data_IF_003406490441
#
_entry.id   IF_003406490441
#
_cell.length_a   1.000
_cell.length_b   1.000
_cell.length_c   1.000
_cell.angle_alpha   90.00
_cell.angle_beta   90.00
_cell.angle_gamma   90.00
#
_symmetry.space_group_name_H-M   'P 1'
#
loop_
_entity.id
_entity.type
_entity.pdbx_description
1 polymer ?
2 non-polymer ?
3 water ?
#
# COMPACT_ATOMS: atom_id res chain seq x y z
N UNK A 1 11.01 0.41 4.08
CA UNK A 1 10.11 1.14 5.00
C UNK A 1 9.77 0.25 6.19
N UNK A 2 9.21 0.84 7.25
CA UNK A 2 8.80 0.05 8.40
C UNK A 2 7.32 -0.23 8.21
N UNK A 3 6.80 -1.22 8.93
CA UNK A 3 5.40 -1.56 8.79
C UNK A 3 4.70 -1.83 10.11
N UNK A 4 3.41 -1.52 10.16
CA UNK A 4 2.59 -1.79 11.34
C UNK A 4 1.57 -2.78 10.81
N UNK A 5 1.21 -3.75 11.62
CA UNK A 5 0.28 -4.78 11.17
C UNK A 5 -0.90 -5.04 12.08
N UNK A 6 -2.07 -5.16 11.48
CA UNK A 6 -3.29 -5.48 12.22
C UNK A 6 -3.90 -6.68 11.52
N UNK A 7 -4.11 -7.75 12.27
CA UNK A 7 -4.70 -8.95 11.70
C UNK A 7 -6.14 -9.11 12.14
N UNK A 8 -7.00 -9.49 11.21
CA UNK A 8 -8.42 -9.70 11.48
C UNK A 8 -8.76 -11.15 11.12
N UNK A 9 -9.64 -11.76 11.91
CA UNK A 9 -10.05 -13.14 11.67
C UNK A 9 -8.86 -14.09 11.53
N UNK A 10 -7.92 -13.94 12.46
CA UNK A 10 -6.71 -14.76 12.55
C UNK A 10 -5.93 -14.97 11.26
N UNK A 11 -5.74 -13.89 10.51
CA UNK A 11 -4.99 -13.95 9.27
C UNK A 11 -3.58 -14.49 9.58
N UNK A 12 -3.08 -14.16 10.77
CA UNK A 12 -1.75 -14.58 11.20
C UNK A 12 -1.51 -16.09 11.27
N UNK A 13 -2.53 -16.87 11.61
CA UNK A 13 -2.37 -18.32 11.70
C UNK A 13 -2.68 -19.00 10.37
N UNK A 14 -3.34 -18.28 9.48
CA UNK A 14 -3.74 -18.82 8.19
C UNK A 14 -2.72 -18.57 7.08
N UNK A 15 -2.01 -17.46 7.19
CA UNK A 15 -1.02 -17.05 6.20
C UNK A 15 0.20 -17.95 6.05
N UNK A 16 0.54 -18.30 4.81
CA UNK A 16 1.71 -19.11 4.52
C UNK A 16 2.90 -18.22 4.90
N UNK A 17 3.73 -18.66 5.86
CA UNK A 17 4.89 -17.88 6.30
C UNK A 17 5.82 -17.44 5.18
N UNK A 18 5.98 -18.28 4.16
CA UNK A 18 6.86 -17.93 3.05
C UNK A 18 6.22 -16.86 2.16
N UNK A 19 4.92 -16.98 1.93
CA UNK A 19 4.23 -15.99 1.11
C UNK A 19 4.27 -14.64 1.85
N UNK A 20 4.08 -14.68 3.17
CA UNK A 20 4.14 -13.43 3.93
C UNK A 20 5.55 -12.85 3.90
N UNK A 21 6.55 -13.72 3.97
CA UNK A 21 7.93 -13.27 3.95
C UNK A 21 8.27 -12.53 2.66
N UNK A 22 7.78 -13.02 1.53
CA UNK A 22 8.06 -12.36 0.26
C UNK A 22 7.52 -10.93 0.28
N UNK A 23 6.32 -10.77 0.82
CA UNK A 23 5.70 -9.46 0.92
C UNK A 23 6.46 -8.61 1.93
N UNK A 24 6.70 -9.16 3.11
CA UNK A 24 7.39 -8.42 4.15
C UNK A 24 8.80 -7.97 3.79
N UNK A 25 9.59 -8.85 3.18
CA UNK A 25 10.96 -8.48 2.81
C UNK A 25 10.96 -7.39 1.76
N UNK A 26 10.01 -7.45 0.84
CA UNK A 26 9.91 -6.44 -0.19
C UNK A 26 9.65 -5.07 0.43
N UNK A 27 8.68 -5.01 1.35
CA UNK A 27 8.33 -3.76 2.00
C UNK A 27 9.42 -3.19 2.90
N UNK A 28 10.11 -4.06 3.62
CA UNK A 28 11.16 -3.61 4.53
C UNK A 28 12.37 -2.96 3.87
N UNK A 29 12.84 -3.50 2.74
CA UNK A 29 14.01 -2.92 2.10
C UNK A 29 13.65 -1.76 1.18
N UNK A 30 12.36 -1.60 0.92
CA UNK A 30 11.85 -0.55 0.04
C UNK A 30 12.00 0.87 0.59
N UNK A 31 12.56 1.79 -0.21
CA UNK A 31 12.71 3.17 0.27
C UNK A 31 11.38 3.90 0.17
N UNK A 32 11.33 5.12 0.69
CA UNK A 32 10.12 5.92 0.62
C UNK A 32 10.09 6.62 -0.72
N UNK A 33 9.03 6.41 -1.49
CA UNK A 33 8.92 7.07 -2.78
C UNK A 33 8.09 8.30 -2.59
N UNK A 34 8.60 9.42 -3.10
CA UNK A 34 7.92 10.70 -2.99
C UNK A 34 7.96 11.48 -4.31
N UNK A 35 7.10 12.48 -4.41
CA UNK A 35 7.01 13.33 -5.60
C UNK A 35 6.43 14.68 -5.19
N UNK A 36 6.44 15.62 -6.12
CA UNK A 36 5.91 16.96 -5.84
C UNK A 36 4.40 16.88 -5.72
N UNK A 37 3.81 17.79 -4.95
CA UNK A 37 2.36 17.81 -4.77
C UNK A 37 1.68 18.63 -5.86
N UNK A 45 5.12 20.38 -0.22
CA UNK A 45 5.88 20.10 -1.44
C UNK A 45 5.93 18.60 -1.72
N UNK A 46 6.89 17.90 -1.11
CA UNK A 46 7.03 16.46 -1.31
C UNK A 46 5.89 15.65 -0.69
N UNK A 47 5.31 14.76 -1.48
CA UNK A 47 4.22 13.91 -1.00
C UNK A 47 4.49 12.45 -1.36
N UNK A 48 3.73 11.56 -0.74
CA UNK A 48 3.86 10.13 -0.98
C UNK A 48 3.56 9.84 -2.45
N UNK A 49 4.41 9.02 -3.06
CA UNK A 49 4.26 8.65 -4.47
C UNK A 49 3.78 7.19 -4.58
N UNK A 50 2.45 6.98 -4.68
CA UNK A 50 1.89 5.62 -4.79
C UNK A 50 2.24 4.84 -6.07
N UNK A 51 2.37 5.54 -7.20
CA UNK A 51 2.72 4.87 -8.45
C UNK A 51 4.15 4.36 -8.39
N UNK A 52 5.06 5.19 -7.90
CA UNK A 52 6.44 4.77 -7.78
C UNK A 52 6.51 3.57 -6.86
N UNK A 53 5.76 3.65 -5.76
CA UNK A 53 5.71 2.58 -4.76
C UNK A 53 5.20 1.26 -5.36
N UNK A 54 4.11 1.33 -6.11
CA UNK A 54 3.55 0.14 -6.71
C UNK A 54 4.44 -0.43 -7.81
N UNK A 55 5.18 0.45 -8.47
CA UNK A 55 6.08 0.00 -9.52
C UNK A 55 7.19 -0.80 -8.87
N UNK A 56 7.67 -0.30 -7.74
CA UNK A 56 8.74 -0.96 -6.98
C UNK A 56 8.27 -2.33 -6.50
N UNK A 57 7.07 -2.37 -5.92
CA UNK A 57 6.53 -3.62 -5.42
C UNK A 57 6.33 -4.62 -6.57
N UNK A 58 5.80 -4.14 -7.68
CA UNK A 58 5.57 -4.96 -8.85
C UNK A 58 6.86 -5.59 -9.40
N UNK A 59 7.90 -4.79 -9.55
CA UNK A 59 9.15 -5.29 -10.09
C UNK A 59 9.79 -6.35 -9.19
N UNK A 60 9.44 -6.33 -7.91
CA UNK A 60 9.97 -7.30 -6.96
C UNK A 60 9.18 -8.60 -6.95
N UNK A 61 7.85 -8.49 -6.96
CA UNK A 61 6.97 -9.66 -6.89
C UNK A 61 6.71 -10.43 -8.19
N UNK A 62 6.81 -9.76 -9.33
CA UNK A 62 6.58 -10.46 -10.59
C UNK A 62 7.61 -11.57 -10.74
N UNK A 63 8.90 -11.28 -10.50
CA UNK A 63 9.89 -12.35 -10.63
C UNK A 63 9.70 -13.46 -9.61
N UNK A 64 8.88 -13.21 -8.59
CA UNK A 64 8.61 -14.23 -7.56
C UNK A 64 7.29 -14.93 -7.86
N UNK A 65 6.81 -14.75 -9.08
CA UNK A 65 5.59 -15.39 -9.56
C UNK A 65 4.24 -14.93 -9.01
N UNK A 66 4.16 -13.67 -8.59
CA UNK A 66 2.89 -13.13 -8.13
C UNK A 66 2.20 -12.59 -9.38
N UNK A 67 0.95 -12.99 -9.62
CA UNK A 67 0.23 -12.50 -10.79
C UNK A 67 -0.34 -11.14 -10.40
N UNK A 68 -0.24 -10.16 -11.29
CA UNK A 68 -0.75 -8.84 -10.96
C UNK A 68 -1.92 -8.38 -11.83
N UNK A 69 -2.68 -7.42 -11.29
CA UNK A 69 -3.83 -6.84 -11.96
C UNK A 69 -4.01 -5.41 -11.49
N UNK A 70 -4.06 -4.47 -12.43
CA UNK A 70 -4.23 -3.06 -12.09
C UNK A 70 -5.66 -2.57 -12.36
N UNK A 71 -6.40 -2.23 -11.29
CA UNK A 71 -7.78 -1.74 -11.32
C UNK A 71 -7.97 -0.47 -12.15
N UNK A 72 -9.10 -0.40 -12.86
CA UNK A 72 -9.41 0.76 -13.68
C UNK A 72 -9.61 1.97 -12.78
N UNK A 73 -8.77 3.00 -12.94
CA UNK A 73 -8.85 4.23 -12.15
C UNK A 73 -10.03 5.12 -12.53
N UNK A 74 -10.48 5.92 -11.57
CA UNK A 74 -11.59 6.85 -11.80
C UNK A 74 -11.03 8.06 -12.54
N UNK A 75 -9.74 7.99 -12.86
CA UNK A 75 -9.05 9.07 -13.54
C UNK A 75 -7.74 8.54 -14.13
N UNK A 76 -7.55 8.76 -15.43
CA UNK A 76 -6.35 8.30 -16.13
C UNK A 76 -5.02 8.49 -15.41
N UNK A 77 -4.78 9.69 -14.87
CA UNK A 77 -3.53 9.97 -14.16
C UNK A 77 -3.49 9.36 -12.76
N UNK A 78 -4.54 8.62 -12.41
CA UNK A 78 -4.62 7.95 -11.11
C UNK A 78 -4.30 6.47 -11.31
N UNK A 79 -4.38 6.03 -12.56
CA UNK A 79 -4.08 4.64 -12.91
C UNK A 79 -2.77 4.26 -12.22
N UNK A 80 -2.72 3.07 -11.64
CA UNK A 80 -1.51 2.62 -10.97
C UNK A 80 -1.42 3.04 -9.51
N UNK A 81 -2.42 3.74 -9.02
CA UNK A 81 -2.43 4.17 -7.63
C UNK A 81 -2.79 3.00 -6.71
N UNK A 82 -3.51 2.04 -7.26
CA UNK A 82 -3.90 0.83 -6.54
C UNK A 82 -3.51 -0.34 -7.43
N UNK A 83 -3.12 -1.45 -6.82
CA UNK A 83 -2.70 -2.62 -7.58
C UNK A 83 -2.96 -3.88 -6.76
N UNK A 84 -3.25 -4.98 -7.45
CA UNK A 84 -3.53 -6.25 -6.79
C UNK A 84 -2.58 -7.35 -7.26
N UNK A 85 -2.22 -8.23 -6.33
CA UNK A 85 -1.33 -9.34 -6.63
C UNK A 85 -1.94 -10.60 -6.05
N UNK A 86 -1.74 -11.72 -6.74
CA UNK A 86 -2.25 -12.98 -6.25
C UNK A 86 -1.21 -14.05 -6.45
N UNK A 87 -1.13 -14.99 -5.51
CA UNK A 87 -0.20 -16.12 -5.60
C UNK A 87 -0.75 -17.21 -4.71
N UNK A 88 -0.94 -18.39 -5.28
CA UNK A 88 -1.48 -19.50 -4.55
C UNK A 88 -2.82 -19.11 -3.94
N UNK A 89 -2.88 -19.05 -2.61
CA UNK A 89 -4.12 -18.72 -1.91
C UNK A 89 -4.10 -17.34 -1.28
N UNK A 90 -3.13 -16.52 -1.66
CA UNK A 90 -3.03 -15.20 -1.06
C UNK A 90 -3.32 -14.06 -2.00
N UNK A 91 -4.07 -13.09 -1.50
CA UNK A 91 -4.43 -11.91 -2.26
C UNK A 91 -3.77 -10.70 -1.60
N UNK A 92 -3.05 -9.91 -2.38
CA UNK A 92 -2.43 -8.71 -1.85
C UNK A 92 -3.10 -7.56 -2.58
N UNK A 93 -3.61 -6.62 -1.80
CA UNK A 93 -4.30 -5.46 -2.34
C UNK A 93 -3.65 -4.21 -1.80
N UNK A 94 -3.00 -3.46 -2.69
CA UNK A 94 -2.35 -2.23 -2.30
C UNK A 94 -3.38 -1.15 -2.55
N UNK A 95 -3.79 -0.48 -1.48
CA UNK A 95 -4.81 0.56 -1.56
C UNK A 95 -4.31 1.92 -1.09
N UNK A 96 -3.88 2.76 -2.03
CA UNK A 96 -3.38 4.09 -1.71
C UNK A 96 -4.30 5.23 -2.21
N UNK A 97 -5.31 4.90 -3.02
CA UNK A 97 -6.18 5.93 -3.57
C UNK A 97 -7.32 6.40 -2.66
N UNK A 98 -8.12 7.35 -3.15
CA UNK A 98 -9.23 7.87 -2.36
C UNK A 98 -10.55 7.18 -2.69
N UNK A 99 -10.47 6.00 -3.26
CA UNK A 99 -11.66 5.24 -3.60
C UNK A 99 -12.28 4.88 -2.24
N UNK A 100 -13.62 4.96 -2.12
CA UNK A 100 -14.31 4.63 -0.85
C UNK A 100 -13.91 3.27 -0.28
N UNK A 101 -13.21 3.30 0.85
CA UNK A 101 -12.71 2.09 1.49
C UNK A 101 -13.69 0.94 1.73
N UNK A 102 -14.67 1.15 2.60
CA UNK A 102 -15.65 0.11 2.90
C UNK A 102 -16.38 -0.41 1.66
N UNK A 103 -16.86 0.50 0.82
CA UNK A 103 -17.58 0.10 -0.38
C UNK A 103 -16.63 -0.68 -1.29
N UNK A 104 -15.41 -0.17 -1.44
CA UNK A 104 -14.39 -0.81 -2.26
C UNK A 104 -14.15 -2.26 -1.83
N UNK A 105 -13.90 -2.44 -0.54
CA UNK A 105 -13.63 -3.78 -0.02
C UNK A 105 -14.86 -4.67 0.11
N UNK A 106 -16.04 -4.07 0.30
CA UNK A 106 -17.25 -4.87 0.40
C UNK A 106 -17.46 -5.53 -0.95
N UNK A 107 -17.20 -4.76 -2.01
CA UNK A 107 -17.35 -5.25 -3.37
C UNK A 107 -16.30 -6.32 -3.66
N UNK A 108 -15.08 -6.09 -3.17
CA UNK A 108 -13.99 -7.03 -3.37
C UNK A 108 -14.24 -8.27 -2.53
N UNK A 109 -14.87 -8.07 -1.38
CA UNK A 109 -15.19 -9.16 -0.47
C UNK A 109 -16.17 -10.12 -1.13
N UNK A 110 -17.14 -9.56 -1.85
CA UNK A 110 -18.15 -10.35 -2.54
C UNK A 110 -17.49 -11.33 -3.51
N UNK A 111 -16.57 -10.83 -4.33
CA UNK A 111 -15.88 -11.69 -5.28
C UNK A 111 -15.02 -12.71 -4.52
N UNK A 112 -14.41 -12.26 -3.42
CA UNK A 112 -13.56 -13.13 -2.60
C UNK A 112 -14.35 -14.37 -2.17
N UNK A 113 -15.63 -14.18 -1.88
CA UNK A 113 -16.49 -15.29 -1.47
C UNK A 113 -17.22 -15.89 -2.67
N UNK A 114 -16.76 -15.57 -3.87
CA UNK A 114 -17.39 -16.09 -5.07
C UNK A 114 -16.70 -15.64 -6.34
N UNK A 123 -9.15 -21.96 -3.70
CA UNK A 123 -9.44 -20.54 -3.80
C UNK A 123 -8.69 -19.68 -2.79
N UNK A 124 -8.88 -18.37 -2.87
CA UNK A 124 -8.22 -17.44 -1.96
C UNK A 124 -8.67 -17.70 -0.53
N UNK A 125 -7.74 -17.65 0.41
CA UNK A 125 -8.07 -17.91 1.80
C UNK A 125 -7.74 -16.75 2.73
N UNK A 126 -6.88 -15.85 2.28
CA UNK A 126 -6.50 -14.71 3.10
C UNK A 126 -6.12 -13.55 2.22
N UNK A 127 -6.38 -12.35 2.71
CA UNK A 127 -6.07 -11.13 1.97
C UNK A 127 -5.15 -10.23 2.77
N UNK A 128 -4.20 -9.62 2.07
CA UNK A 128 -3.27 -8.70 2.69
C UNK A 128 -3.55 -7.36 2.05
N UNK A 129 -3.85 -6.37 2.88
CA UNK A 129 -4.13 -5.04 2.38
C UNK A 129 -3.02 -4.09 2.81
N UNK A 130 -2.39 -3.45 1.84
CA UNK A 130 -1.30 -2.53 2.13
C UNK A 130 -1.73 -1.07 1.98
N UNK A 131 -1.46 -0.29 3.01
CA UNK A 131 -1.82 1.12 3.02
C UNK A 131 -0.61 1.89 3.52
N UNK A 132 -0.69 3.21 3.47
CA UNK A 132 0.42 3.99 3.98
C UNK A 132 -0.05 4.76 5.20
N UNK A 133 0.85 5.02 6.13
CA UNK A 133 0.47 5.73 7.34
C UNK A 133 0.00 7.15 7.13
N UNK A 134 -0.75 7.64 8.11
CA UNK A 134 -1.26 8.99 8.06
C UNK A 134 -0.12 10.01 8.15
N UNK A 135 1.01 9.59 8.70
CA UNK A 135 2.15 10.48 8.86
C UNK A 135 2.69 11.06 7.54
N UNK A 136 2.39 10.41 6.43
CA UNK A 136 2.89 10.88 5.14
C UNK A 136 1.94 11.82 4.42
N UNK A 137 2.40 13.05 4.13
CA UNK A 137 1.49 13.95 3.42
C UNK A 137 1.19 13.27 2.08
N UNK A 138 -0.05 13.36 1.61
CA UNK A 138 -0.39 12.67 0.38
C UNK A 138 -1.50 13.32 -0.43
N UNK A 139 -1.89 12.63 -1.50
CA UNK A 139 -2.96 13.09 -2.37
C UNK A 139 -4.19 13.35 -1.51
N UNK A 140 -5.11 14.18 -1.98
CA UNK A 140 -6.29 14.50 -1.18
C UNK A 140 -7.31 13.38 -0.99
N UNK A 141 -7.69 13.16 0.27
CA UNK A 141 -8.68 12.14 0.62
C UNK A 141 -8.21 10.72 0.33
N UNK A 142 -6.91 10.56 0.12
CA UNK A 142 -6.40 9.23 -0.15
C UNK A 142 -6.42 8.44 1.15
N UNK A 143 -6.75 7.17 1.05
CA UNK A 143 -6.82 6.28 2.20
C UNK A 143 -5.51 6.21 2.99
N UNK A 144 -5.62 6.06 4.30
CA UNK A 144 -4.45 5.87 5.14
C UNK A 144 -4.72 4.75 6.13
N UNK A 145 -3.63 4.16 6.62
CA UNK A 145 -3.69 3.03 7.53
C UNK A 145 -4.61 3.17 8.74
N UNK A 146 -4.41 4.21 9.53
CA UNK A 146 -5.20 4.43 10.74
C UNK A 146 -6.70 4.48 10.46
N UNK A 147 -7.07 5.03 9.30
CA UNK A 147 -8.46 5.14 8.89
C UNK A 147 -9.02 3.78 8.48
N UNK A 148 -8.22 3.00 7.76
CA UNK A 148 -8.65 1.68 7.32
C UNK A 148 -8.81 0.76 8.52
N UNK A 149 -7.91 0.91 9.48
CA UNK A 149 -7.93 0.10 10.70
C UNK A 149 -9.16 0.43 11.54
N UNK A 150 -9.45 1.72 11.66
CA UNK A 150 -10.61 2.16 12.42
C UNK A 150 -11.86 1.52 11.84
N UNK A 151 -12.00 1.62 10.52
CA UNK A 151 -13.18 1.06 9.87
C UNK A 151 -13.28 -0.45 10.01
N UNK A 152 -12.16 -1.16 9.88
CA UNK A 152 -12.18 -2.62 10.03
C UNK A 152 -12.40 -2.98 11.49
N UNK A 153 -11.80 -2.24 12.41
CA UNK A 153 -12.00 -2.52 13.84
C UNK A 153 -13.49 -2.41 14.12
N UNK A 154 -14.15 -1.47 13.46
CA UNK A 154 -15.58 -1.29 13.67
C UNK A 154 -16.40 -2.45 13.14
N UNK A 155 -16.11 -2.90 11.93
CA UNK A 155 -16.85 -4.02 11.39
C UNK A 155 -16.55 -5.28 12.19
N UNK A 156 -15.28 -5.45 12.57
CA UNK A 156 -14.88 -6.62 13.35
C UNK A 156 -15.67 -6.67 14.65
N UNK A 157 -15.85 -5.50 15.26
CA UNK A 157 -16.57 -5.36 16.52
C UNK A 157 -17.97 -5.98 16.47
N UNK A 158 -18.61 -5.91 15.31
CA UNK A 158 -19.95 -6.46 15.15
C UNK A 158 -19.97 -7.69 14.25
N UNK A 159 -18.85 -8.42 14.22
CA UNK A 159 -18.73 -9.62 13.40
C UNK A 159 -19.40 -9.45 12.04
N UNK A 160 -18.99 -8.41 11.32
CA UNK A 160 -19.55 -8.12 10.01
C UNK A 160 -18.93 -8.99 8.92
N UNK A 161 -17.63 -9.22 9.00
CA UNK A 161 -16.96 -10.03 8.00
C UNK A 161 -16.12 -11.12 8.66
N UNK A 162 -15.92 -12.22 7.95
CA UNK A 162 -15.13 -13.32 8.49
C UNK A 162 -13.89 -13.59 7.63
N UNK A 163 -13.74 -12.83 6.55
CA UNK A 163 -12.58 -13.01 5.69
C UNK A 163 -11.29 -12.60 6.43
N UNK A 164 -10.28 -13.48 6.42
CA UNK A 164 -9.00 -13.23 7.08
C UNK A 164 -8.26 -12.09 6.39
N UNK A 165 -7.89 -11.07 7.15
CA UNK A 165 -7.19 -9.94 6.57
C UNK A 165 -5.98 -9.49 7.35
N UNK A 166 -4.87 -9.32 6.66
CA UNK A 166 -3.73 -8.78 7.35
C UNK A 166 -3.64 -7.38 6.79
N UNK A 167 -3.88 -6.39 7.64
CA UNK A 167 -3.80 -5.00 7.23
C UNK A 167 -2.38 -4.51 7.55
N UNK A 168 -1.70 -3.98 6.54
CA UNK A 168 -0.34 -3.51 6.69
C UNK A 168 -0.25 -2.00 6.48
N UNK A 169 0.46 -1.33 7.38
CA UNK A 169 0.61 0.11 7.28
C UNK A 169 2.05 0.51 7.04
N UNK A 170 2.30 1.20 5.93
CA UNK A 170 3.65 1.63 5.62
C UNK A 170 3.99 2.87 6.43
N UNK A 171 5.06 2.79 7.21
CA UNK A 171 5.45 3.93 8.03
C UNK A 171 6.95 4.06 8.06
N UNK A 172 7.39 5.13 8.70
CA UNK A 172 8.80 5.42 8.85
C UNK A 172 8.89 6.09 10.21
N UNK A 173 10.03 5.99 10.88
CA UNK A 173 10.19 6.66 12.16
C UNK A 173 10.55 8.10 11.88
N UNK A 174 10.17 8.99 12.79
CA UNK A 174 10.47 10.41 12.63
C UNK A 174 11.93 10.69 12.98
N UNK A 175 12.43 11.83 12.53
CA UNK A 175 13.79 12.25 12.83
C UNK A 175 14.83 11.15 12.64
N UNK A 176 14.69 10.36 11.59
CA UNK A 176 15.63 9.27 11.32
C UNK A 176 16.04 9.27 9.85
N UNK A 177 17.33 9.07 9.59
CA UNK A 177 17.84 9.04 8.22
C UNK A 177 17.24 7.85 7.49
N UNK A 178 16.64 8.11 6.33
CA UNK A 178 16.04 7.05 5.53
C UNK A 178 16.36 7.26 4.05
N UNK A 179 16.22 6.20 3.26
CA UNK A 179 16.46 6.28 1.82
C UNK A 179 15.18 6.81 1.17
N UNK A 180 15.32 7.81 0.30
CA UNK A 180 14.16 8.38 -0.37
C UNK A 180 14.36 8.44 -1.88
N UNK A 181 13.28 8.21 -2.61
CA UNK A 181 13.31 8.27 -4.05
C UNK A 181 12.36 9.38 -4.42
N UNK A 182 12.89 10.41 -5.06
CA UNK A 182 12.11 11.56 -5.48
C UNK A 182 11.91 11.47 -7.00
N UNK A 183 10.66 11.53 -7.45
CA UNK A 183 10.35 11.43 -8.87
C UNK A 183 9.47 12.57 -9.37
N UNK A 184 9.62 12.89 -10.65
CA UNK A 184 8.80 13.91 -11.31
C UNK A 184 8.19 13.26 -12.55
N UNK A 185 6.87 13.26 -12.63
CA UNK A 185 6.19 12.65 -13.76
C UNK A 185 5.55 13.66 -14.71
N UNK A 186 5.59 13.34 -15.99
CA UNK A 186 4.95 14.15 -17.01
C UNK A 186 3.66 13.37 -17.23
N UNK A 187 2.66 13.63 -16.40
CA UNK A 187 1.39 12.93 -16.52
C UNK A 187 0.57 13.58 -17.63
N UNK A 188 0.31 12.80 -18.67
CA UNK A 188 -0.43 13.25 -19.84
C UNK A 188 -1.21 12.08 -20.43
C UNK A 190 -1.49 7.54 -21.79
N UNK A 191 -0.67 8.31 -21.08
CA UNK A 191 0.78 8.08 -21.07
C UNK A 191 1.44 8.79 -19.88
N UNK A 192 2.18 8.04 -19.07
CA UNK A 192 2.89 8.61 -17.91
C UNK A 192 4.39 8.48 -18.13
N UNK A 193 5.14 9.52 -17.80
CA UNK A 193 6.58 9.49 -18.02
C UNK A 193 7.37 10.10 -16.88
N UNK A 194 8.54 9.53 -16.62
CA UNK A 194 9.42 10.02 -15.58
C UNK A 194 10.37 11.00 -16.26
N UNK A 195 10.32 12.27 -15.88
CA UNK A 195 11.21 13.24 -16.48
C UNK A 195 12.40 13.49 -15.57
N UNK A 196 12.22 13.20 -14.29
CA UNK A 196 13.30 13.39 -13.33
C UNK A 196 13.16 12.51 -12.09
N UNK A 197 14.29 12.00 -11.63
CA UNK A 197 14.31 11.17 -10.45
C UNK A 197 15.66 11.17 -9.79
N UNK A 198 15.65 11.09 -8.46
CA UNK A 198 16.89 11.03 -7.71
C UNK A 198 16.73 10.19 -6.47
N UNK A 199 17.80 9.51 -6.10
CA UNK A 199 17.81 8.67 -4.91
C UNK A 199 18.69 9.38 -3.89
N UNK A 200 18.07 9.95 -2.87
CA UNK A 200 18.79 10.69 -1.85
C UNK A 200 18.50 10.20 -0.43
N UNK A 201 19.01 10.94 0.55
CA UNK A 201 18.79 10.61 1.96
C UNK A 201 17.95 11.73 2.53
N UNK A 202 17.20 11.42 3.57
CA UNK A 202 16.37 12.44 4.18
C UNK A 202 15.73 11.89 5.43
N UNK A 203 14.65 12.53 5.85
CA UNK A 203 13.94 12.10 7.04
C UNK A 203 12.61 12.82 7.05
N UNK A 204 11.76 12.44 7.99
CA UNK A 204 10.46 13.05 8.14
C UNK A 204 10.48 13.85 9.44
N UNK A 205 10.10 15.12 9.36
CA UNK A 205 10.10 16.00 10.52
C UNK A 205 8.74 16.11 11.20
N UNK A 206 8.77 16.31 12.51
CA UNK A 206 7.56 16.45 13.33
C UNK A 206 6.63 15.24 13.22
N UNK A 217 0.40 16.94 9.39
CA UNK A 217 1.14 15.68 9.35
C UNK A 217 2.63 15.96 9.27
N UNK A 218 3.42 14.91 9.01
CA UNK A 218 4.86 15.06 8.90
C UNK A 218 5.27 15.80 7.63
N UNK A 219 6.54 16.18 7.56
CA UNK A 219 7.09 16.89 6.41
C UNK A 219 8.30 16.13 5.94
N UNK A 220 8.36 15.80 4.66
CA UNK A 220 9.49 15.06 4.14
C UNK A 220 10.62 16.00 3.76
N UNK A 221 11.79 15.74 4.34
CA UNK A 221 12.97 16.55 4.10
C UNK A 221 14.06 15.75 3.42
N UNK A 222 14.64 16.34 2.39
CA UNK A 222 15.71 15.70 1.64
C UNK A 222 17.01 16.43 1.92
N UNK A 223 18.12 15.71 1.78
CA UNK A 223 19.43 16.29 2.01
C UNK A 223 20.09 16.54 0.66
X LIG B 1 -9.04 2.10 -1.58
X LIG B 1 -9.10 3.31 -1.25
X LIG B 1 -9.54 1.17 -0.90
X LIG B 1 -8.29 1.74 -2.88
#
# INVERSE_FOLDING_TARGET
MKIDITDYNHADEILNPQLWKEIEETLLKMPLHVKASDQASKVGSLIFDPVGTNQYIKDELVPKHWKNNIPIPKRFDFLGTDIDFGKRDTLVEVQFSNYPFLLNNTVRSELFHKSNXDIDEEGMKVAIIITKGHMFPASNSSLYYEQAQNQLNSLAEYNVFDVPIRLVGLIEDFETDIDIVSTTYADKRYSRTITKRDTVKGKVIDTNTPNTRRRKRGTIVTY
ACY C O OXT CH3
#
